data_IF_181350836222
#
_entry.id   IF_181350836222
#
_cell.length_a   1.000
_cell.length_b   1.000
_cell.length_c   1.000
_cell.angle_alpha   90.00
_cell.angle_beta   90.00
_cell.angle_gamma   90.00
#
_symmetry.space_group_name_H-M   'P 1'
#
loop_
_entity.id
_entity.type
_entity.pdbx_description
1 polymer ?
#
# COMPACT_ATOMS: atom_id res chain seq x y z
N UNK A 1 11.34 45.31 10.05
CA UNK A 1 11.95 43.62 9.51
C UNK A 1 12.40 43.00 11.17
N UNK A 2 12.21 43.18 12.78
CA UNK A 2 12.31 42.80 13.65
C UNK A 2 11.09 42.02 14.27
N UNK A 3 9.96 43.02 13.54
CA UNK A 3 8.78 41.74 14.15
C UNK A 3 8.33 40.41 13.81
N UNK A 4 9.08 40.15 12.22
CA UNK A 4 8.43 38.65 12.05
C UNK A 4 9.89 37.85 11.83
N UNK A 5 10.69 38.13 12.44
CA UNK A 5 11.97 37.08 13.26
C UNK A 5 11.66 36.27 14.07
N UNK A 6 10.73 36.18 14.98
CA UNK A 6 10.19 35.28 15.78
C UNK A 6 9.45 34.04 14.89
N UNK A 7 8.59 34.66 14.16
CA UNK A 7 7.98 33.90 13.55
C UNK A 7 8.77 32.73 12.38
N UNK A 8 9.98 33.58 11.68
CA UNK A 8 10.86 32.93 11.09
C UNK A 8 11.76 31.74 11.88
N UNK A 9 12.36 32.03 12.73
CA UNK A 9 12.78 30.81 13.79
C UNK A 9 11.46 29.84 14.51
N UNK A 10 10.52 29.97 14.80
CA UNK A 10 9.38 29.23 14.91
C UNK A 10 9.41 28.12 13.16
N UNK A 11 9.32 28.74 12.79
CA UNK A 11 8.89 27.73 10.93
C UNK A 11 10.43 27.26 11.13
N UNK A 12 11.20 27.53 11.12
CA UNK A 12 12.81 26.77 10.59
C UNK A 12 12.65 25.96 12.06
N UNK A 13 12.02 26.02 12.90
CA UNK A 13 12.31 24.87 14.01
C UNK A 13 11.04 23.40 13.96
N UNK A 14 10.28 23.81 13.51
CA UNK A 14 9.16 23.04 13.12
C UNK A 14 9.32 22.49 11.60
N UNK A 15 10.07 23.06 10.70
CA UNK A 15 10.67 22.72 9.59
C UNK A 15 11.64 21.48 9.84
N UNK A 16 12.88 21.54 11.08
CA UNK A 16 13.52 20.92 11.58
C UNK A 16 13.25 20.05 12.32
N UNK A 17 12.15 19.71 13.11
CA UNK A 17 11.64 18.86 13.69
C UNK A 17 10.76 17.82 12.65
N UNK A 18 9.96 18.45 11.89
CA UNK A 18 9.11 17.42 10.84
C UNK A 18 10.26 16.86 10.45
N UNK A 19 11.49 17.00 9.38
CA UNK A 19 12.21 16.87 8.82
C UNK A 19 13.34 15.50 9.46
N UNK A 20 13.15 15.27 10.54
CA UNK A 20 13.86 14.97 12.40
C UNK A 20 12.72 13.64 11.88
N UNK A 21 11.13 13.95 12.45
CA UNK A 21 11.04 13.05 12.62
C UNK A 21 10.63 11.89 11.67
N UNK A 22 10.38 12.97 10.57
CA UNK A 22 10.11 12.07 8.67
C UNK A 22 11.33 11.16 8.20
N UNK A 23 12.65 11.22 8.95
CA UNK A 23 13.94 10.56 8.62
C UNK A 23 14.19 9.74 9.51
N UNK A 24 13.72 10.01 10.68
CA UNK A 24 14.04 8.90 11.57
C UNK A 24 12.80 7.77 10.79
N UNK A 25 11.39 7.75 10.81
CA UNK A 25 10.39 6.88 10.70
C UNK A 25 10.79 6.41 8.89
N UNK A 26 11.05 7.18 8.25
CA UNK A 26 11.34 6.86 6.69
C UNK A 26 12.87 5.59 7.11
N UNK A 27 13.75 6.28 7.92
CA UNK A 27 14.92 4.81 8.24
C UNK A 27 14.17 3.47 8.73
N UNK A 28 13.46 3.51 9.85
CA UNK A 28 12.47 2.65 10.19
C UNK A 28 11.61 1.55 9.25
N UNK A 29 10.75 2.56 8.43
CA UNK A 29 10.74 2.11 7.34
C UNK A 29 11.41 1.26 6.54
N UNK A 30 12.62 1.84 6.07
CA UNK A 30 13.27 0.80 5.79
C UNK A 30 13.85 -0.29 6.05
N UNK A 31 13.77 -0.09 7.27
CA UNK A 31 14.70 -1.19 8.08
C UNK A 31 14.05 -2.30 7.85
N UNK A 32 12.90 -2.32 8.24
CA UNK A 32 11.28 -3.19 8.37
C UNK A 32 10.73 -3.45 6.57
N UNK A 33 11.16 -3.23 6.13
CA UNK A 33 10.58 -3.28 4.67
C UNK A 33 10.22 -4.96 4.14
N UNK A 34 9.54 -5.72 4.20
CA UNK A 34 9.21 -6.96 4.00
C UNK A 34 10.62 -7.08 2.94
N UNK A 35 11.38 -8.55 3.54
CA UNK A 35 11.77 -9.35 2.64
C UNK A 35 11.83 -9.96 1.39
N UNK A 36 12.79 -9.63 0.59
CA UNK A 36 12.66 -10.57 -0.70
C UNK A 36 13.36 -11.79 -0.98
N UNK A 37 12.80 -12.78 -0.48
CA UNK A 37 13.50 -14.16 -0.44
C UNK A 37 14.41 -14.18 -1.79
N UNK A 38 15.92 -14.95 -1.29
CA UNK A 38 16.41 -15.16 -2.70
C UNK A 38 15.54 -16.22 -3.27
N UNK A 39 14.73 -17.06 -2.89
CA UNK A 39 14.49 -18.58 -3.93
C UNK A 39 13.00 -18.58 -2.84
N UNK A 40 11.86 -19.24 -3.15
CA UNK A 40 10.84 -20.00 -2.62
C UNK A 40 10.69 -21.66 -3.41
N UNK A 41 10.81 -22.62 -2.57
CA UNK A 41 11.34 -24.00 -2.86
C UNK A 41 9.54 -24.58 -2.30
N UNK A 42 9.92 -26.03 -3.35
CA UNK A 42 9.03 -27.04 -2.63
C UNK A 42 9.92 -27.60 -1.77
N UNK A 43 8.96 -28.97 -0.68
CA UNK A 43 9.06 -29.21 0.74
C UNK A 43 10.45 -30.63 -0.46
N UNK A 44 9.93 -30.98 -1.89
CA UNK A 44 11.18 -31.51 -2.48
C UNK A 44 12.48 -30.73 -2.85
N UNK A 45 12.65 -29.58 -2.69
CA UNK A 45 13.92 -28.41 -2.77
C UNK A 45 14.18 -27.93 -4.31
N UNK A 46 12.71 -28.33 -5.20
CA UNK A 46 12.42 -27.87 -6.24
C UNK A 46 12.61 -26.25 -6.10
N UNK A 47 13.26 -25.55 -6.93
CA UNK A 47 12.80 -23.54 -7.25
C UNK A 47 12.00 -23.29 -7.84
N UNK A 48 10.56 -22.85 -7.16
CA UNK A 48 9.11 -22.36 -7.88
C UNK A 48 9.23 -21.02 -7.98
N UNK A 49 9.85 -20.03 -7.02
CA UNK A 49 9.92 -18.55 -7.47
C UNK A 49 11.41 -18.50 -7.01
N UNK A 50 12.47 -17.24 -7.87
CA UNK A 50 13.73 -16.50 -7.94
C UNK A 50 13.42 -15.29 -7.24
N UNK A 51 14.43 -14.27 -6.56
CA UNK A 51 14.33 -13.07 -6.45
C UNK A 51 14.09 -12.15 -7.63
N UNK A 52 14.51 -12.96 -8.57
CA UNK A 52 14.56 -12.17 -9.91
C UNK A 52 13.30 -11.98 -10.82
N UNK A 53 12.18 -13.28 -10.49
CA UNK A 53 10.62 -13.29 -10.60
C UNK A 53 10.35 -11.95 -10.09
N UNK A 54 10.14 -11.97 -8.54
CA UNK A 54 9.57 -10.93 -8.00
C UNK A 54 9.45 -9.57 -8.55
N UNK A 55 10.85 -9.18 -8.94
CA UNK A 55 11.54 -7.99 -8.85
C UNK A 55 11.07 -7.94 -11.27
N UNK A 56 10.78 -8.86 -11.59
CA UNK A 56 10.20 -8.68 -12.60
C UNK A 56 9.14 -8.69 -13.22
N UNK A 57 7.85 -9.30 -11.84
CA UNK A 57 6.96 -9.20 -11.72
C UNK A 57 5.94 -7.84 -11.39
N UNK A 58 6.96 -7.34 -10.16
CA UNK A 58 6.99 -5.82 -9.88
C UNK A 58 7.25 -5.22 -11.36
N UNK A 59 7.86 -5.37 -12.33
CA UNK A 59 8.43 -4.67 -12.98
C UNK A 59 6.95 -4.85 -14.17
N UNK A 60 6.13 -5.69 -14.16
CA UNK A 60 5.34 -6.13 -15.28
C UNK A 60 3.89 -5.39 -14.26
N UNK A 61 3.65 -5.66 -12.81
CA UNK A 61 2.59 -4.63 -12.73
C UNK A 61 2.74 -3.11 -13.03
N UNK A 62 4.45 -2.72 -13.04
CA UNK A 62 4.03 -1.37 -12.79
C UNK A 62 3.67 -0.30 -14.31
N UNK A 63 4.21 -1.58 -15.70
CA UNK A 63 3.81 -1.52 -16.88
C UNK A 63 2.18 -1.61 -17.12
N UNK A 64 1.40 -1.58 -16.49
CA UNK A 64 -0.02 -2.12 -16.57
C UNK A 64 -0.51 -0.85 -15.41
N UNK A 65 0.26 0.15 -15.18
CA UNK A 65 -0.10 1.40 -14.39
C UNK A 65 0.36 1.34 -13.33
N UNK A 66 0.44 0.03 -12.45
CA UNK A 66 0.98 -0.04 -11.13
C UNK A 66 -0.53 0.22 -9.91
N UNK A 67 -0.13 1.32 -9.13
CA UNK A 67 -1.45 1.73 -8.29
C UNK A 67 -2.53 2.18 -9.17
N UNK A 68 -2.54 2.70 -10.67
CA UNK A 68 -3.72 3.21 -10.61
C UNK A 68 -5.23 2.40 -11.18
N UNK A 69 -4.39 1.54 -11.45
CA UNK A 69 -5.22 0.03 -11.40
C UNK A 69 -5.55 -0.76 -9.71
N UNK A 70 -6.06 -0.23 -9.20
CA UNK A 70 -6.17 -1.34 -8.00
C UNK A 70 -5.31 -0.81 -6.73
N UNK A 71 -4.75 -1.49 -5.67
CA UNK A 71 -3.81 -1.25 -4.76
C UNK A 71 -2.80 -2.91 -4.25
N UNK A 72 -1.73 -2.20 -3.94
CA UNK A 72 -0.90 -3.56 -3.31
C UNK A 72 -0.72 -2.62 -2.08
N UNK A 73 -1.26 -3.47 -0.79
CA UNK A 73 -0.46 -3.14 0.43
C UNK A 73 -1.47 -2.03 1.11
N UNK A 74 -2.63 -2.03 0.43
CA UNK A 74 -3.46 -0.87 0.61
C UNK A 74 -3.52 0.24 0.14
N UNK A 75 -2.26 0.70 -0.57
CA UNK A 75 -1.78 1.75 -1.11
C UNK A 75 -1.93 1.54 -2.97
N UNK A 76 -3.00 2.59 -3.04
CA UNK A 76 -3.43 2.57 -4.78
C UNK A 76 -4.60 2.98 -5.02
N UNK A 77 -5.30 3.20 -6.16
CA UNK A 77 -6.45 3.38 -6.81
C UNK A 77 -7.50 2.40 -6.16
N UNK A 78 -8.77 2.58 -5.80
CA UNK A 78 -10.11 2.12 -5.53
C UNK A 78 -10.65 1.43 -6.43
N UNK A 79 -10.51 1.44 -7.68
CA UNK A 79 -10.90 1.35 -9.09
C UNK A 79 -10.99 -0.25 -9.45
N UNK A 80 -10.04 -1.14 -8.89
CA UNK A 80 -10.05 -2.85 -8.79
C UNK A 80 -9.58 -2.80 -7.27
N UNK A 81 -9.53 -4.30 -6.97
CA UNK A 81 -9.39 -4.59 -5.41
C UNK A 81 -7.72 -4.51 -5.05
N UNK A 82 -7.58 -4.55 -4.12
CA UNK A 82 -6.37 -4.84 -3.36
C UNK A 82 -5.73 -5.89 -3.83
N UNK A 83 -5.00 -6.30 -4.90
CA UNK A 83 -4.14 -7.25 -5.07
C UNK A 83 -3.52 -8.12 -3.98
N UNK A 84 -3.07 -7.94 -3.05
CA UNK A 84 -2.63 -8.19 -1.78
C UNK A 84 -3.51 -9.25 -0.88
N UNK A 85 -4.70 -8.57 -0.93
CA UNK A 85 -5.77 -8.77 -0.48
C UNK A 85 -6.80 -9.82 -1.08
N UNK A 86 -7.02 -9.55 -2.30
CA UNK A 86 -7.40 -10.56 -3.25
C UNK A 86 -6.94 -12.17 -3.52
N UNK A 87 -5.47 -11.88 -3.57
CA UNK A 87 -4.76 -12.95 -3.77
C UNK A 87 -4.87 -13.96 -2.72
N UNK A 88 -4.87 -13.18 -1.16
CA UNK A 88 -4.62 -13.96 -0.43
C UNK A 88 -6.00 -14.40 -0.11
N UNK A 89 -6.80 -14.02 -0.06
CA UNK A 89 -8.46 -14.60 0.11
C UNK A 89 -8.59 -15.72 -0.86
N UNK A 90 -7.99 -15.66 -1.87
CA UNK A 90 -7.78 -16.65 -3.52
C UNK A 90 -7.20 -17.80 -2.84
N UNK A 91 -6.27 -17.63 -2.33
CA UNK A 91 -4.99 -18.45 -2.53
C UNK A 91 -5.21 -19.53 -0.85
N UNK A 92 -5.85 -18.60 0.46
CA UNK A 92 -6.49 -19.43 1.37
C UNK A 92 -7.52 -20.27 1.13
N UNK A 93 -9.19 -19.44 0.16
CA UNK A 93 -10.15 -20.41 -0.20
C UNK A 93 -9.44 -21.66 -1.13
N UNK A 94 -8.43 -21.54 -1.86
CA UNK A 94 -8.52 -22.93 -2.83
C UNK A 94 -6.96 -23.87 -1.98
N UNK A 95 -6.72 -23.20 -0.95
CA UNK A 95 -5.87 -24.05 -0.27
C UNK A 95 -6.96 -25.49 0.71
N UNK A 96 -7.78 -24.45 1.46
CA UNK A 96 -9.03 -24.91 2.40
C UNK A 96 -10.09 -26.45 1.08
N UNK A 97 -10.14 -25.94 0.28
CA UNK A 97 -10.73 -26.50 -1.09
C UNK A 97 -9.82 -27.69 -1.03
N UNK A 98 -9.02 -27.15 -1.38
CA UNK A 98 -8.24 -28.60 -2.21
C UNK A 98 -7.37 -29.55 -1.23
N UNK A 99 -7.51 -29.12 0.34
CA UNK A 99 -7.45 -29.74 1.07
C UNK A 99 -8.75 -30.39 2.21
N UNK A 100 -9.57 -30.29 1.74
CA UNK A 100 -11.26 -30.77 2.19
C UNK A 100 -11.46 -31.78 1.09
N UNK A 101 -11.07 -31.33 -0.29
CA UNK A 101 -11.31 -32.90 -1.04
C UNK A 101 -9.97 -33.62 -0.67
N UNK A 102 -8.98 -33.59 -0.68
CA UNK A 102 -8.08 -34.57 -0.34
C UNK A 102 -7.87 -35.07 0.73
N UNK A 103 -8.68 -34.61 2.00
CA UNK A 103 -8.41 -35.29 3.58
C UNK A 103 -10.23 -35.81 3.35
N UNK A 104 -11.54 -35.44 2.74
CA UNK A 104 -12.69 -35.43 3.04
C UNK A 104 -13.71 -36.31 1.88
N UNK A 105 -12.77 -36.13 0.53
CA UNK A 105 -13.53 -35.68 -0.33
C UNK A 105 -15.08 -34.87 -1.02
N UNK A 106 -14.94 -34.07 0.07
CA UNK A 106 -15.99 -32.26 -0.49
C UNK A 106 -15.66 -31.37 -0.25
N UNK A 107 -15.86 -30.53 -1.30
CA UNK A 107 -15.57 -28.94 -0.48
C UNK A 107 -15.85 -28.45 0.95
N UNK A 108 -14.91 -27.69 1.08
CA UNK A 108 -14.55 -26.73 2.59
C UNK A 108 -16.20 -26.55 2.99
N UNK A 109 -16.60 -26.08 2.42
CA UNK A 109 -18.52 -25.20 2.77
C UNK A 109 -18.99 -26.37 3.23
N UNK A 110 -18.77 -27.54 3.00
CA UNK A 110 -19.70 -29.21 3.13
C UNK A 110 -19.01 -29.14 4.23
N UNK A 111 -18.09 -29.39 4.34
CA UNK A 111 -17.27 -30.26 5.61
C UNK A 111 -18.62 -29.38 6.85
N UNK A 112 -18.37 -30.62 7.78
CA UNK A 112 -18.53 -29.87 9.20
C UNK A 112 -17.88 -29.01 10.60
N UNK A 113 -18.84 -28.58 10.97
CA UNK A 113 -17.68 -27.12 12.12
C UNK A 113 -16.65 -27.62 13.01
N UNK A 114 -16.17 -28.82 13.22
CA UNK A 114 -14.94 -29.52 13.44
C UNK A 114 -13.56 -29.87 12.74
N UNK A 115 -14.29 -30.44 11.51
CA UNK A 115 -13.67 -30.17 10.09
C UNK A 115 -13.02 -28.84 9.86
N UNK A 116 -14.44 -28.39 9.86
CA UNK A 116 -13.70 -26.75 9.02
C UNK A 116 -12.95 -26.43 10.11
N UNK A 117 -13.01 -26.12 11.24
CA UNK A 117 -11.93 -25.75 12.34
C UNK A 117 -10.72 -26.10 12.49
N UNK A 118 -10.70 -27.53 12.41
CA UNK A 118 -9.45 -27.98 12.44
C UNK A 118 -8.50 -27.69 10.81
N UNK A 119 -8.95 -27.77 10.22
CA UNK A 119 -8.62 -27.06 8.71
C UNK A 119 -8.16 -25.66 8.50
N UNK A 120 -8.96 -25.22 9.04
CA UNK A 120 -8.74 -23.20 9.29
C UNK A 120 -7.11 -23.24 10.33
N UNK A 121 -7.70 -23.94 11.98
CA UNK A 121 -6.11 -23.94 12.57
C UNK A 121 -5.01 -24.15 11.43
N UNK A 122 -4.80 -25.35 11.02
CA UNK A 122 -3.80 -25.32 10.07
C UNK A 122 -3.51 -24.73 9.28
N UNK A 123 -4.54 -23.96 8.08
CA UNK A 123 -4.02 -23.07 7.71
C UNK A 123 -3.08 -21.94 8.51
N UNK A 124 -3.96 -21.54 9.28
CA UNK A 124 -3.22 -20.22 10.26
C UNK A 124 -1.95 -20.84 10.48
N UNK A 125 -1.61 -21.92 10.92
CA UNK A 125 -0.42 -22.01 11.29
C UNK A 125 1.04 -21.94 9.99
N UNK A 126 0.21 -22.74 8.88
CA UNK A 126 0.89 -22.68 7.85
C UNK A 126 1.35 -21.47 7.29
N UNK A 127 0.27 -20.58 7.29
CA UNK A 127 0.54 -18.92 6.68
C UNK A 127 1.24 -17.86 7.51
N UNK A 128 0.90 -18.14 8.31
CA UNK A 128 1.63 -16.71 9.25
C UNK A 128 2.52 -17.86 10.09
N UNK A 129 2.76 -18.88 10.57
CA UNK A 129 4.58 -19.33 10.70
C UNK A 129 5.29 -19.48 9.33
N UNK A 130 5.30 -18.87 8.53
CA UNK A 130 5.88 -19.43 6.87
C UNK A 130 7.15 -18.16 7.48
N UNK A 131 8.15 -18.79 6.93
CA UNK A 131 9.58 -18.05 7.69
C UNK A 131 10.76 -18.42 6.19
N UNK A 132 11.29 -17.11 6.66
CA UNK A 132 12.48 -16.56 6.02
C UNK A 132 13.72 -17.37 6.37
N UNK A 133 14.00 -18.94 5.42
CA UNK A 133 15.63 -19.38 6.53
C UNK A 133 16.54 -19.40 5.58
N UNK A 134 17.75 -18.41 5.86
CA UNK A 134 18.85 -18.56 5.10
C UNK A 134 18.61 -18.45 3.89
N UNK A 135 17.70 -16.90 3.57
CA UNK A 135 17.18 -16.52 2.10
C UNK A 135 16.43 -17.55 1.77
N UNK A 136 15.33 -18.37 2.21
CA UNK A 136 14.27 -19.54 1.35
C UNK A 136 13.42 -19.69 2.39
N UNK A 137 12.40 -19.77 1.63
CA UNK A 137 11.25 -19.94 2.01
C UNK A 137 11.14 -21.90 1.83
N UNK A 138 10.06 -22.35 2.58
CA UNK A 138 9.96 -23.37 1.94
C UNK A 138 8.28 -23.58 1.94
N UNK A 139 7.09 -23.96 0.76
CA UNK A 139 6.42 -24.10 0.76
C UNK A 139 5.96 -25.62 0.49
N UNK A 140 4.35 -25.90 1.11
CA UNK A 140 4.04 -27.11 1.48
C UNK A 140 3.71 -27.58 -0.45
N UNK A 141 3.31 -28.75 -0.70
CA UNK A 141 2.96 -29.18 -1.77
C UNK A 141 1.48 -28.73 -1.95
N UNK A 142 0.53 -28.63 -0.68
CA UNK A 142 -0.59 -27.77 -0.91
C UNK A 142 -0.94 -26.73 -1.32
N UNK A 143 -0.20 -25.54 0.02
CA UNK A 143 0.40 -24.31 -0.79
C UNK A 143 0.89 -24.10 -2.19
N UNK A 144 1.60 -24.93 -3.01
CA UNK A 144 2.14 -24.63 -3.97
C UNK A 144 0.64 -25.10 -5.18
N UNK A 145 -0.05 -25.86 -4.94
CA UNK A 145 -1.11 -26.05 -5.82
C UNK A 145 -2.08 -25.13 -5.53
N UNK A 146 -2.44 -24.40 -4.28
CA UNK A 146 -3.33 -23.65 -3.78
C UNK A 146 -2.87 -21.98 -5.10
N UNK A 147 -1.34 -22.10 -4.58
CA UNK A 147 -0.59 -21.30 -5.22
C UNK A 147 -0.95 -21.22 -6.73
N UNK A 148 -0.36 -22.44 -7.09
CA UNK A 148 -0.75 -22.44 -9.03
C UNK A 148 -1.64 -21.81 -9.57
N UNK A 149 -2.84 -22.39 -8.84
CA UNK A 149 -4.24 -22.04 -9.27
C UNK A 149 -4.84 -20.88 -9.29
N UNK A 150 -4.30 -20.26 -8.09
CA UNK A 150 -4.14 -18.59 -7.94
C UNK A 150 -3.80 -17.97 -8.65
N UNK A 151 -2.64 -18.54 -9.19
CA UNK A 151 -1.89 -18.01 -10.36
C UNK A 151 -2.48 -17.82 -11.77
N UNK A 152 -3.21 -18.92 -11.86
CA UNK A 152 -3.89 -18.92 -13.14
C UNK A 152 -5.09 -17.89 -13.45
N UNK A 153 -5.86 -17.57 -12.18
CA UNK A 153 -6.56 -16.73 -12.14
C UNK A 153 -6.25 -15.26 -12.85
N UNK A 154 -4.86 -14.84 -12.23
CA UNK A 154 -4.36 -13.53 -12.57
C UNK A 154 -3.57 -13.83 -13.94
N UNK A 155 -3.39 -14.88 -14.55
CA UNK A 155 -3.00 -14.92 -15.69
C UNK A 155 -3.94 -15.14 -17.05
N UNK A 156 -5.13 -15.35 -16.74
CA UNK A 156 -6.74 -14.83 -17.43
C UNK A 156 -7.16 -13.81 -17.21
N UNK A 157 -7.12 -12.74 -15.83
CA UNK A 157 -7.43 -11.81 -15.46
C UNK A 157 -6.68 -10.80 -16.73
N UNK A 158 -5.44 -10.91 -16.46
CA UNK A 158 -4.15 -10.05 -17.33
C UNK A 158 -4.06 -10.01 -18.86
N UNK A 159 -4.80 -11.47 -19.16
CA UNK A 159 -5.22 -11.85 -20.30
C UNK A 159 -6.18 -11.22 -21.48
N UNK A 160 -6.74 -12.04 -21.96
CA UNK A 160 -8.04 -12.12 -23.36
C UNK A 160 -8.77 -13.14 -22.52
N UNK A 161 -8.88 -14.01 -21.67
CA UNK A 161 -9.50 -14.81 -21.96
C UNK A 161 -10.86 -14.60 -21.25
N UNK A 162 -11.85 -15.24 -21.84
CA UNK A 162 -13.45 -14.74 -22.34
C UNK A 162 -14.19 -14.86 -20.84
N UNK A 163 -13.56 -15.81 -19.62
CA UNK A 163 -14.21 -15.98 -18.59
C UNK A 163 -14.21 -15.02 -17.31
N UNK A 164 -13.05 -14.38 -17.53
CA UNK A 164 -12.67 -13.04 -16.78
C UNK A 164 -12.67 -11.72 -17.51
N UNK A 165 -13.41 -12.11 -18.41
CA UNK A 165 -14.16 -10.15 -19.33
C UNK A 165 -14.84 -9.88 -18.40
N UNK A 166 -15.97 -9.60 -18.05
CA UNK A 166 -16.86 -8.93 -16.79
C UNK A 166 -16.11 -8.80 -15.83
N UNK A 167 -14.74 -9.21 -14.76
CA UNK A 167 -14.76 -8.94 -14.03
C UNK A 167 -13.44 -7.98 -15.01
N UNK A 168 -12.44 -7.95 -15.84
CA UNK A 168 -12.04 -6.60 -16.52
C UNK A 168 -12.61 -5.58 -16.56
N UNK A 169 -13.78 -5.57 -17.08
CA UNK A 169 -15.02 -4.65 -17.44
C UNK A 169 -15.09 -3.63 -15.64
N UNK A 170 -15.40 -4.59 -14.81
CA UNK A 170 -15.57 -4.47 -13.61
C UNK A 170 -14.55 -3.27 -12.91
N UNK A 171 -13.27 -3.82 -13.40
CA UNK A 171 -11.74 -3.28 -12.98
C UNK A 171 -11.56 -1.77 -13.48
N UNK A 172 -12.21 -1.82 -14.81
CA UNK A 172 -11.64 -0.87 -15.80
C UNK A 172 -10.46 -1.13 -16.33
N UNK A 173 -10.07 -2.79 -16.92
CA UNK A 173 -9.03 -3.38 -17.46
C UNK A 173 -9.68 -3.31 -18.99
N UNK A 174 -8.22 -3.13 -19.50
CA UNK A 174 -8.25 -3.61 -20.77
C UNK A 174 -8.66 -5.22 -21.42
N UNK A 175 -8.95 -5.46 -22.30
CA UNK A 175 -8.89 -7.19 -22.81
C UNK A 175 -6.94 -7.28 -22.94
N UNK A 176 -6.17 -7.99 -22.69
CA UNK A 176 -5.13 -8.39 -22.71
C UNK A 176 -4.41 -7.04 -22.11
N UNK A 177 -4.33 -6.78 -20.75
CA UNK A 177 -4.20 -5.56 -20.34
C UNK A 177 -2.58 -5.78 -20.18
N UNK A 178 -1.45 -6.86 -20.50
CA UNK A 178 -0.18 -7.75 -20.59
C UNK A 178 -0.29 -8.54 -21.42
N UNK A 179 0.01 -8.73 -22.47
CA UNK A 179 0.18 -9.16 -23.60
C UNK A 179 1.34 -10.72 -23.52
N UNK A 180 2.56 -10.30 -22.94
CA UNK A 180 3.40 -11.51 -22.57
C UNK A 180 2.85 -12.45 -21.67
N UNK A 181 2.99 -13.37 -21.77
CA UNK A 181 2.64 -14.80 -20.86
C UNK A 181 3.72 -14.98 -19.87
N UNK A 182 4.90 -14.60 -20.35
CA UNK A 182 5.59 -14.97 -19.14
C UNK A 182 5.78 -13.22 -18.51
N UNK A 183 5.39 -12.55 -18.56
CA UNK A 183 4.98 -11.21 -17.74
C UNK A 183 3.84 -11.55 -16.78
N UNK A 184 2.88 -11.86 -17.46
CA UNK A 184 1.86 -12.27 -16.51
C UNK A 184 2.06 -13.10 -15.25
N UNK A 185 3.30 -14.39 -15.51
CA UNK A 185 3.47 -15.65 -14.67
C UNK A 185 4.09 -14.92 -13.95
N UNK A 186 5.27 -14.22 -13.91
CA UNK A 186 5.84 -13.23 -12.90
C UNK A 186 4.89 -12.43 -12.25
N UNK A 187 4.02 -11.29 -12.73
CA UNK A 187 2.85 -10.27 -12.04
C UNK A 187 2.57 -11.19 -10.95
N UNK A 188 2.25 -12.62 -11.53
CA UNK A 188 1.14 -13.59 -10.18
C UNK A 188 2.14 -13.46 -9.64
N UNK A 189 3.98 -13.87 -9.51
CA UNK A 189 4.67 -14.28 -8.42
C UNK A 189 4.90 -12.61 -7.52
N UNK A 190 4.88 -11.77 -8.07
CA UNK A 190 4.75 -10.49 -7.26
C UNK A 190 3.53 -10.39 -6.30
N UNK A 191 2.30 -10.68 -7.30
CA UNK A 191 1.19 -10.68 -6.12
C UNK A 191 1.28 -11.97 -4.72
N UNK A 192 2.11 -13.32 -5.41
CA UNK A 192 1.90 -14.02 -4.35
C UNK A 192 2.92 -13.34 -2.74
N UNK A 193 3.86 -13.35 -3.60
CA UNK A 193 4.99 -12.28 -2.34
C UNK A 193 4.54 -11.27 -2.03
N UNK A 194 3.62 -10.71 -2.25
CA UNK A 194 2.68 -9.55 -1.45
C UNK A 194 1.68 -9.96 -0.37
N UNK A 195 0.92 -11.21 -0.70
CA UNK A 195 0.18 -11.72 0.15
C UNK A 195 1.19 -12.43 1.31
N UNK A 196 2.40 -13.25 0.61
CA UNK A 196 2.80 -13.91 1.54
C UNK A 196 3.33 -12.75 3.29
N UNK A 197 4.01 -11.68 2.39
CA UNK A 197 4.38 -11.28 3.57
C UNK A 197 3.38 -9.94 4.67
N UNK A 198 2.01 -10.19 3.76
CA UNK A 198 0.74 -10.10 4.14
C UNK A 198 0.57 -10.84 5.68
N UNK A 199 0.82 -12.07 5.02
CA UNK A 199 0.17 -13.13 6.02
C UNK A 199 1.21 -14.09 6.92
N UNK A 200 2.63 -13.70 6.40
CA UNK A 200 3.71 -14.61 7.38
C UNK A 200 4.51 -13.13 8.51
N UNK A 201 3.97 -14.09 9.58
CA UNK A 201 4.56 -13.19 11.03
C UNK A 201 6.32 -12.73 10.61
N UNK A 202 6.47 -11.47 11.05
CA UNK A 202 7.89 -11.39 11.11
C UNK A 202 8.72 -11.69 12.56
N UNK A 203 9.96 -11.84 12.42
CA UNK A 203 10.64 -12.85 13.49
C UNK A 203 10.29 -12.09 14.29
N UNK A 204 10.00 -12.81 15.61
CA UNK A 204 9.70 -12.42 16.87
C UNK A 204 8.31 -11.49 17.38
N UNK A 205 6.89 -11.49 16.49
CA UNK A 205 6.34 -10.93 17.13
C UNK A 205 5.04 -11.81 16.43
N UNK A 206 4.00 -11.11 17.06
CA UNK A 206 3.00 -11.77 16.30
C UNK A 206 1.90 -11.34 14.79
N UNK A 207 2.91 -9.67 14.30
CA UNK A 207 2.13 -9.00 13.26
C UNK A 207 2.76 -9.59 12.10
N UNK A 208 2.38 -9.50 10.93
CA UNK A 208 2.96 -9.57 9.71
C UNK A 208 4.00 -8.22 9.12
N UNK A 209 4.56 -8.33 8.23
CA UNK A 209 5.20 -7.61 7.58
C UNK A 209 4.72 -6.40 7.15
N UNK A 210 3.20 -6.65 6.89
CA UNK A 210 2.02 -5.33 6.68
C UNK A 210 1.51 -5.23 8.27
N UNK A 211 1.72 -5.17 9.42
CA UNK A 211 1.12 -5.09 10.29
C UNK A 211 -0.42 -5.73 10.61
N UNK A 212 -0.31 -6.69 9.79
CA UNK A 212 -2.19 -7.64 10.18
C UNK A 212 -2.47 -7.28 8.89
N UNK A 213 -2.05 -6.48 8.33
CA UNK A 213 -3.43 -5.73 6.86
C UNK A 213 -2.72 -6.60 5.61
N UNK A 214 -3.80 -6.78 4.79
CA UNK A 214 -5.24 -6.95 5.16
C UNK A 214 -6.34 -7.60 6.09
N UNK A 215 -6.94 -7.34 6.90
CA UNK A 215 -8.05 -8.53 7.48
C UNK A 215 -8.12 -9.48 6.86
N UNK A 216 -7.94 -10.67 6.92
CA UNK A 216 -8.23 -11.78 6.49
C UNK A 216 -8.64 -13.08 7.61
N UNK A 217 -10.04 -12.99 7.98
CA UNK A 217 -10.03 -13.87 8.66
C UNK A 217 -10.19 -15.54 9.22
N UNK A 218 -9.79 -15.93 8.17
CA UNK A 218 -9.58 -17.15 7.55
C UNK A 218 -8.21 -17.92 8.25
N UNK A 219 -7.03 -16.48 8.44
CA UNK A 219 -5.95 -16.80 9.24
C UNK A 219 -6.05 -15.90 10.44
N UNK A 220 -7.25 -15.16 10.80
CA UNK A 220 -6.64 -14.48 11.75
C UNK A 220 -6.28 -13.56 11.78
N UNK A 221 -6.05 -12.81 10.63
CA UNK A 221 -4.82 -11.64 10.39
C UNK A 221 -5.70 -10.20 10.49
N UNK A 222 -5.76 -9.92 12.11
CA UNK A 222 -6.50 -8.87 12.55
C UNK A 222 -5.59 -7.79 12.47
N UNK A 223 -5.66 -6.62 11.98
CA UNK A 223 -4.80 -5.16 12.15
C UNK A 223 -4.25 -4.90 12.97
N UNK A 224 -2.97 -5.01 14.07
CA UNK A 224 -2.40 -4.20 15.15
C UNK A 224 -3.30 -3.15 15.56
N UNK A 225 -3.23 -2.95 17.05
CA UNK A 225 -4.00 -1.76 17.51
C UNK A 225 -3.54 -0.61 17.44
N UNK A 226 -2.25 -0.65 17.09
CA UNK A 226 -1.19 0.57 16.95
C UNK A 226 -1.56 1.40 15.55
N UNK A 227 -1.56 0.26 14.43
CA UNK A 227 -1.82 0.95 13.34
C UNK A 227 -4.11 1.27 13.22
N UNK A 228 -4.58 0.84 14.16
CA UNK A 228 -5.58 1.39 14.10
C UNK A 228 -5.75 3.15 15.02
N UNK A 229 -5.48 2.60 16.35
CA UNK A 229 -5.12 4.24 16.76
C UNK A 229 -4.45 5.20 15.79
N UNK A 230 -3.52 4.49 15.28
CA UNK A 230 -2.75 5.83 14.38
C UNK A 230 -3.74 6.35 13.24
N UNK A 231 -4.34 5.00 12.49
CA UNK A 231 -5.31 5.68 11.51
C UNK A 231 -6.32 6.66 12.03
N UNK A 232 -7.15 6.64 13.39
CA UNK A 232 -8.37 7.59 13.81
C UNK A 232 -7.00 8.41 14.52
N UNK A 233 -5.61 8.70 14.94
CA UNK A 233 -5.37 9.90 15.71
C UNK A 233 -4.90 11.03 13.88
N UNK A 234 -4.47 10.47 13.31
CA UNK A 234 -3.97 11.47 12.06
C UNK A 234 -5.53 11.57 11.33
N UNK A 235 -6.65 11.32 11.37
CA UNK A 235 -7.74 12.05 10.96
C UNK A 235 -8.24 12.65 11.60
N UNK A 236 -8.45 12.60 12.99
CA UNK A 236 -8.86 13.70 14.36
C UNK A 236 -7.40 14.75 14.38
N UNK A 237 -6.69 14.43 13.86
CA UNK A 237 -4.99 15.63 13.60
C UNK A 237 -5.57 16.55 12.42
N UNK A 238 -6.05 15.86 11.23
CA UNK A 238 -6.45 16.41 10.22
C UNK A 238 -7.69 17.19 10.21
N UNK A 239 -8.39 17.27 10.98
CA UNK A 239 -9.85 18.23 10.77
C UNK A 239 -9.64 18.83 11.81
N UNK A 240 -8.50 18.45 12.90
CA UNK A 240 -8.73 19.76 13.87
C UNK A 240 -7.14 20.84 13.63
N UNK A 241 -6.62 20.33 12.45
CA UNK A 241 -5.64 21.27 11.28
C UNK A 241 -6.33 21.97 10.93
N UNK A 242 -7.29 21.49 9.95
CA UNK A 242 -7.91 22.43 9.06
C UNK A 242 -8.96 22.98 9.98
N UNK A 243 -9.39 22.87 11.35
CA UNK A 243 -10.51 23.59 11.94
C UNK A 243 -9.75 24.52 12.57
N UNK A 244 -8.32 24.25 13.18
CA UNK A 244 -7.82 25.28 13.14
C UNK A 244 -6.66 26.36 11.89
N UNK A 245 -6.78 26.05 11.11
CA UNK A 245 -6.80 27.32 9.74
C UNK A 245 -7.85 28.08 9.12
N UNK A 246 -8.97 27.30 9.81
CA UNK A 246 -10.61 28.19 9.46
C UNK A 246 -10.36 29.54 10.63
N UNK A 247 -10.45 29.01 11.73
CA UNK A 247 -10.50 29.79 13.12
C UNK A 247 -9.37 30.64 12.91
N UNK A 248 -8.11 30.45 12.72
CA UNK A 248 -7.25 31.76 12.21
C UNK A 248 -7.56 32.57 11.49
N UNK A 249 -8.30 31.98 10.09
CA UNK A 249 -8.96 32.74 8.78
C UNK A 249 -10.11 33.57 9.13
N UNK A 250 -11.20 33.02 9.89
CA UNK A 250 -12.17 34.00 10.43
C UNK A 250 -11.74 34.81 11.19
N UNK A 251 -10.47 35.01 12.29
CA UNK A 251 -10.24 35.63 13.04
C UNK A 251 -9.55 36.78 12.29
N UNK A 252 -8.90 36.02 11.63
CA UNK A 252 -7.88 37.26 10.84
C UNK A 252 -9.05 38.10 9.94
N UNK A 253 -9.89 37.68 9.05
CA UNK A 253 -10.98 38.50 8.53
C UNK A 253 -11.98 39.36 8.98
N UNK A 254 -12.16 39.04 10.55
CA UNK A 254 -12.88 40.22 11.36
C UNK A 254 -11.78 41.09 12.14
N UNK A 255 -10.57 41.11 11.86
CA UNK A 255 -9.61 42.30 11.73
C UNK A 255 -9.06 42.95 10.55
N UNK A 256 -9.41 42.47 9.32
CA UNK A 256 -9.31 43.10 8.40
C UNK A 256 -10.74 44.14 8.02
N UNK A 257 -11.92 43.38 8.85
CA UNK A 257 -12.97 43.98 8.44
C UNK A 257 -13.11 45.56 9.03
N UNK A 258 -12.21 45.67 10.47
CA UNK A 258 -11.73 47.00 10.99
C UNK A 258 -10.85 47.76 10.22
N UNK A 259 -10.32 47.50 9.43
CA UNK A 259 -9.39 48.64 8.49
C UNK A 259 -10.40 49.56 7.77
N UNK A 260 -9.01 50.57 7.94
CA UNK A 260 -9.77 51.99 6.95
C UNK A 260 -10.18 51.28 5.47
N UNK A 261 -10.89 52.21 5.31
CA UNK A 261 -12.13 52.18 3.82
C UNK A 261 -10.39 51.91 2.78
N UNK A 262 -10.79 51.32 1.88
CA UNK A 262 -9.51 51.25 0.84
C UNK A 262 -9.51 52.69 0.62
N UNK A 263 -7.88 53.16 0.11
CA UNK A 263 -7.81 54.14 -0.61
C UNK A 263 -8.10 54.48 -2.18
N UNK A 264 -9.10 55.46 -2.16
CA UNK A 264 -9.40 56.39 -3.38
C UNK A 264 -8.65 56.11 -4.82
N UNK A 265 -7.73 55.52 -4.31
CA UNK A 265 -6.67 55.27 -5.52
C UNK A 265 -6.27 53.85 -5.77
N UNK A 266 -6.60 53.32 -6.92
CA UNK A 266 -6.07 51.76 -6.82
C UNK A 266 -4.53 51.76 -6.84
N UNK A 267 -3.82 50.98 -5.48
CA UNK A 267 -2.47 50.91 -6.32
C UNK A 267 -2.41 50.28 -7.42
N UNK A 268 -2.75 49.26 -7.85
CA UNK A 268 -2.06 48.97 -9.50
C UNK A 268 -2.45 49.59 -10.71
N UNK A 269 -2.60 50.74 -10.63
CA UNK A 269 -2.48 51.83 -11.41
C UNK A 269 -1.31 52.58 -11.22
N UNK A 270 -0.52 52.17 -10.56
CA UNK A 270 0.89 53.10 -10.21
C UNK A 270 2.02 51.72 -11.09
N UNK A 271 2.75 52.54 -12.39
CA UNK A 271 3.81 52.12 -12.85
C UNK A 271 4.76 51.12 -11.63
N UNK A 272 4.97 51.33 -10.69
CA UNK A 272 5.93 50.81 -9.56
C UNK A 272 5.26 49.23 -8.77
N UNK A 273 5.92 48.54 -9.07
CA UNK A 273 5.77 46.86 -8.55
C UNK A 273 5.85 47.34 -6.98
N UNK A 274 4.47 47.01 -6.09
CA UNK A 274 4.37 47.11 -4.93
C UNK A 274 5.44 46.10 -4.37
N UNK A 275 5.72 46.11 -2.48
CA UNK A 275 6.63 45.01 -1.97
C UNK A 275 6.44 43.90 -2.59
N UNK A 276 4.56 43.69 -1.93
CA UNK A 276 4.59 42.41 -2.38
C UNK A 276 4.85 41.45 -4.05
N UNK A 277 4.65 42.69 -4.71
CA UNK A 277 5.45 42.05 -6.13
C UNK A 277 6.33 41.62 -6.36
N UNK A 278 7.41 42.45 -5.74
CA UNK A 278 8.66 42.27 -5.84
C UNK A 278 9.20 41.24 -4.80
N UNK A 279 8.72 40.89 -3.99
CA UNK A 279 8.62 39.45 -3.46
C UNK A 279 8.28 38.35 -4.24
N UNK A 280 7.42 38.33 -5.01
CA UNK A 280 6.77 36.89 -6.06
C UNK A 280 8.31 36.57 -6.53
N UNK A 281 9.21 37.10 -7.28
CA UNK A 281 10.34 36.66 -7.74
C UNK A 281 11.17 35.81 -6.89
N UNK A 282 11.35 36.20 -5.48
CA UNK A 282 11.54 35.14 -4.49
C UNK A 282 11.08 34.01 -4.32
N UNK A 283 10.13 33.78 -4.49
CA UNK A 283 8.92 32.99 -4.61
C UNK A 283 8.87 31.41 -5.86
N UNK A 284 8.86 32.23 -7.30
CA UNK A 284 9.64 32.04 -8.02
C UNK A 284 10.55 30.62 -7.88
N UNK A 285 11.63 31.59 -8.42
CA UNK A 285 13.00 30.77 -7.33
C UNK A 285 12.82 29.72 -6.54
N UNK A 286 12.22 29.92 -5.41
CA UNK A 286 12.02 28.65 -4.31
C UNK A 286 11.24 27.48 -5.32
N UNK A 287 9.95 27.77 -5.97
CA UNK A 287 9.19 26.61 -6.65
C UNK A 287 10.12 26.10 -7.69
N UNK A 288 10.65 26.59 -8.54
CA UNK A 288 11.54 26.11 -9.32
C UNK A 288 13.10 25.09 -8.69
N UNK A 289 13.15 25.82 -7.77
CA UNK A 289 14.52 24.45 -6.76
C UNK A 289 13.67 23.55 -6.40
N UNK A 290 12.42 23.83 -5.88
CA UNK A 290 11.99 22.36 -5.50
C UNK A 290 11.72 21.52 -6.92
N UNK A 291 11.49 21.86 -7.91
CA UNK A 291 11.14 21.28 -9.02
C UNK A 291 11.96 20.73 -9.91
N UNK A 292 13.10 21.31 -9.54
CA UNK A 292 14.40 20.28 -9.74
C UNK A 292 15.03 19.52 -8.97
N UNK A 293 14.31 19.40 -8.00
CA UNK A 293 15.07 18.54 -6.63
C UNK A 293 13.98 17.06 -6.88
N UNK A 294 12.67 17.61 -7.46
CA UNK A 294 11.82 16.27 -8.08
C UNK A 294 12.30 15.72 -8.84
N UNK A 295 12.76 15.80 -9.52
CA UNK A 295 13.25 15.57 -11.17
C UNK A 295 14.73 14.54 -10.81
#
# INVERSE_FOLDING_TARGET
MGQYKKFWYLLVAVLIGAFSILGYYGFEVYREAPPIPQQYVSESGEKVITHDDILHGQTAWQTTGGMQVGSVWGHGAYQAPDWTADWLHRELTNWLDITANQEFGKNFADLNDEQQTLLKARLTKEYRGSKVENGTVVLSNTRLAAMEKTAQYYISLYGDDPATKVTREHFAMKDNTLPDLQARKDLAKFFFWTAWTASAERPNTHASYTNNWPHEPLINNMPTPENVIWSIASVVFLIAGIGFVVWIWSFKKREDEKEPPMPEFDPLTKLQLTPSQRALGKYLFTVLALFVLQV
#
